data_IF_121453155115
#
_entry.id   IF_121453155115
#
_cell.length_a   1.000
_cell.length_b   1.000
_cell.length_c   1.000
_cell.angle_alpha   90.00
_cell.angle_beta   90.00
_cell.angle_gamma   90.00
#
_symmetry.space_group_name_H-M   'P 1'
#
loop_
_entity.id
_entity.type
_entity.pdbx_description
1 polymer ?
#
# COMPACT_ATOMS: atom_id res chain seq x y z
N UNK A 1 44.00 -1.51 -22.58
CA UNK A 1 42.58 -2.20 -22.57
C UNK A 1 42.21 -1.78 -21.02
N UNK A 2 41.45 -0.81 -21.78
CA UNK A 2 40.79 0.26 -20.39
C UNK A 2 39.57 1.06 -21.28
N UNK A 3 38.41 0.25 -22.20
CA UNK A 3 37.42 0.59 -22.66
C UNK A 3 36.50 -0.10 -23.02
N UNK A 4 35.83 -0.59 -21.37
CA UNK A 4 34.30 -1.12 -21.44
C UNK A 4 34.24 -1.22 -20.09
N UNK A 5 33.81 -0.33 -19.12
CA UNK A 5 33.04 0.31 -18.08
C UNK A 5 31.56 0.67 -19.22
N UNK A 6 31.03 0.11 -19.36
CA UNK A 6 29.63 -0.06 -19.46
C UNK A 6 28.99 1.14 -18.99
N UNK A 7 28.21 1.89 -19.80
CA UNK A 7 27.13 3.51 -19.48
C UNK A 7 25.95 2.17 -18.52
N UNK A 8 26.04 1.20 -18.21
CA UNK A 8 24.95 0.55 -17.08
C UNK A 8 25.00 0.54 -15.49
N UNK A 9 25.55 1.26 -15.46
CA UNK A 9 25.92 1.36 -13.79
C UNK A 9 25.51 2.60 -13.05
N UNK A 10 24.48 3.59 -13.96
CA UNK A 10 24.01 4.80 -12.93
C UNK A 10 22.72 4.58 -11.89
N UNK A 11 23.04 4.52 -11.01
CA UNK A 11 22.18 4.70 -9.92
C UNK A 11 21.42 3.30 -9.25
N UNK A 12 21.62 2.41 -9.37
CA UNK A 12 21.41 1.20 -8.81
C UNK A 12 20.50 1.39 -7.65
N UNK A 13 19.14 1.14 -7.46
CA UNK A 13 18.69 1.50 -6.06
C UNK A 13 18.27 -0.26 -6.32
N UNK A 14 19.05 -0.57 -5.18
CA UNK A 14 18.43 -2.02 -4.94
C UNK A 14 18.84 -3.11 -3.70
N UNK A 15 17.73 -3.75 -3.61
CA UNK A 15 17.92 -4.43 -2.20
C UNK A 15 18.25 -6.21 -2.18
N UNK A 16 19.35 -6.09 -1.87
CA UNK A 16 19.64 -8.08 -2.08
C UNK A 16 19.86 -9.02 -1.25
N UNK A 17 19.00 -9.91 -0.98
CA UNK A 17 18.87 -10.95 -0.05
C UNK A 17 18.71 -10.80 1.44
N UNK A 18 18.13 -9.40 1.18
CA UNK A 18 18.20 -9.18 2.42
C UNK A 18 17.42 -9.12 4.01
N UNK A 19 17.41 -9.35 5.00
CA UNK A 19 17.44 -10.06 5.92
C UNK A 19 17.49 -9.29 7.01
N UNK A 20 16.33 -9.35 8.19
CA UNK A 20 16.55 -8.60 9.25
C UNK A 20 16.06 -9.15 10.59
N UNK A 21 17.27 -9.98 11.54
CA UNK A 21 16.47 -10.63 13.07
C UNK A 21 17.56 -9.78 14.17
N UNK A 22 15.97 -10.05 14.69
CA UNK A 22 16.12 -9.52 16.13
C UNK A 22 16.33 -10.76 17.52
N UNK A 23 17.44 -10.48 18.14
CA UNK A 23 17.65 -11.28 19.27
C UNK A 23 16.25 -11.17 20.47
N UNK A 24 15.79 -12.44 20.51
CA UNK A 24 14.78 -12.35 21.63
C UNK A 24 15.51 -13.21 22.89
N UNK A 25 15.60 -12.66 23.60
CA UNK A 25 15.86 -13.31 24.81
C UNK A 25 14.78 -14.13 25.81
N UNK A 26 14.59 -14.87 26.20
CA UNK A 26 13.69 -15.93 27.01
C UNK A 26 13.31 -14.72 28.12
N UNK A 27 14.56 -14.51 29.12
CA UNK A 27 14.61 -14.41 30.33
C UNK A 27 15.49 -13.17 30.18
N UNK A 28 15.21 -12.02 31.24
CA UNK A 28 16.54 -11.10 31.61
C UNK A 28 17.47 -11.24 31.34
N UNK A 29 17.90 -12.45 32.47
CA UNK A 29 19.24 -13.19 33.03
C UNK A 29 19.78 -13.81 31.88
N UNK A 30 19.34 -14.54 31.17
CA UNK A 30 19.55 -15.20 29.67
C UNK A 30 20.62 -14.07 28.87
N UNK A 31 19.92 -12.77 28.78
CA UNK A 31 21.00 -11.34 28.07
C UNK A 31 22.42 -11.63 28.88
N UNK A 32 22.06 -11.33 30.53
CA UNK A 32 23.09 -10.96 31.14
C UNK A 32 24.02 -12.26 31.41
N UNK A 33 24.03 -13.28 31.21
CA UNK A 33 24.23 -15.18 31.32
C UNK A 33 25.40 -15.08 30.02
N UNK A 34 24.73 -14.05 28.63
CA UNK A 34 25.28 -14.58 27.24
C UNK A 34 26.03 -13.60 27.12
N UNK A 35 25.90 -12.23 27.81
CA UNK A 35 27.21 -11.45 27.84
C UNK A 35 28.78 -11.84 28.74
N UNK A 36 28.04 -12.29 30.17
CA UNK A 36 28.75 -12.81 31.12
C UNK A 36 29.91 -14.23 30.39
N UNK A 37 28.98 -14.97 29.83
CA UNK A 37 29.69 -16.11 29.71
C UNK A 37 29.75 -16.58 27.85
N UNK A 38 30.38 -16.04 27.32
CA UNK A 38 30.10 -15.95 25.78
C UNK A 38 30.56 -17.26 25.35
N UNK A 39 31.46 -18.10 25.70
CA UNK A 39 31.60 -19.23 25.22
C UNK A 39 30.91 -20.42 25.50
N UNK A 40 29.84 -20.48 26.39
CA UNK A 40 28.36 -21.49 26.41
C UNK A 40 27.45 -21.00 25.22
N UNK A 41 27.97 -20.66 24.32
CA UNK A 41 26.96 -20.69 23.00
C UNK A 41 25.93 -19.33 23.33
N UNK A 42 25.12 -18.87 22.21
CA UNK A 42 23.89 -18.07 22.13
C UNK A 42 23.15 -18.69 23.01
N UNK A 43 22.22 -17.91 23.90
CA UNK A 43 20.88 -17.92 24.85
C UNK A 43 19.41 -17.14 24.36
N UNK A 44 19.51 -16.49 22.91
CA UNK A 44 19.03 -16.14 22.45
C UNK A 44 18.11 -16.61 21.44
N UNK A 45 16.97 -16.57 20.56
CA UNK A 45 16.69 -16.84 19.48
C UNK A 45 16.74 -15.91 18.48
N UNK A 46 16.56 -16.00 17.29
CA UNK A 46 16.78 -15.27 16.49
C UNK A 46 15.18 -15.09 16.03
N UNK A 47 14.93 -13.54 15.69
CA UNK A 47 13.22 -13.84 15.53
C UNK A 47 13.16 -12.93 14.14
N UNK A 48 13.20 -13.77 13.09
CA UNK A 48 13.33 -13.00 11.44
C UNK A 48 11.76 -11.93 11.37
N UNK A 49 12.36 -10.73 11.43
CA UNK A 49 11.40 -9.47 10.96
C UNK A 49 10.80 -9.47 9.26
N UNK A 50 12.61 -9.57 8.81
CA UNK A 50 12.84 -9.98 7.21
C UNK A 50 13.70 -10.85 6.98
N UNK A 51 13.36 -11.45 5.73
CA UNK A 51 14.12 -12.58 5.29
C UNK A 51 13.87 -12.80 3.90
N UNK A 52 15.36 -13.00 3.31
CA UNK A 52 15.36 -12.98 2.09
C UNK A 52 14.43 -12.02 0.81
N UNK A 53 14.34 -10.70 1.63
CA UNK A 53 14.15 -9.94 0.35
C UNK A 53 14.61 -8.96 -0.70
N UNK A 54 14.65 -9.48 -2.27
CA UNK A 54 15.02 -9.07 -2.90
C UNK A 54 14.11 -7.89 -3.79
N UNK A 55 14.84 -6.93 -4.24
CA UNK A 55 13.90 -6.43 -5.48
C UNK A 55 14.60 -4.88 -5.97
N UNK A 56 14.51 -4.60 -7.16
CA UNK A 56 15.36 -3.05 -7.47
C UNK A 56 14.22 -2.11 -8.09
N UNK A 57 15.16 -0.90 -7.80
CA UNK A 57 14.32 0.29 -7.61
C UNK A 57 15.09 1.51 -9.14
N UNK A 58 13.65 2.15 -10.21
CA UNK A 58 14.56 2.54 -10.89
C UNK A 58 14.48 3.50 -10.64
N UNK A 59 15.03 4.89 -10.88
CA UNK A 59 15.46 5.83 -10.74
C UNK A 59 13.97 6.79 -11.06
N UNK A 60 13.43 7.41 -10.32
CA UNK A 60 11.88 7.93 -10.95
C UNK A 60 10.69 7.66 -10.73
N UNK A 61 11.26 6.02 -10.26
CA UNK A 61 9.77 5.39 -10.36
C UNK A 61 9.35 5.64 -8.58
N UNK A 62 8.02 5.11 -8.91
CA UNK A 62 7.13 5.23 -7.91
C UNK A 62 6.72 3.53 -7.19
N UNK A 63 6.64 3.11 -6.23
CA UNK A 63 6.96 1.84 -5.82
C UNK A 63 6.06 1.65 -4.37
N UNK A 64 4.75 1.08 -4.13
CA UNK A 64 4.12 1.13 -3.38
C UNK A 64 4.28 -0.48 -2.79
N UNK A 65 4.60 -0.61 -0.99
CA UNK A 65 4.66 -1.05 0.31
C UNK A 65 3.22 -1.65 0.85
N UNK A 66 2.89 -2.69 0.41
CA UNK A 66 1.24 -2.88 0.40
C UNK A 66 2.45 -4.27 1.54
N UNK A 67 1.79 -5.06 2.57
CA UNK A 67 0.85 -5.68 3.91
C UNK A 67 0.71 -5.59 5.37
N UNK A 68 0.01 -6.71 5.47
CA UNK A 68 -0.36 -6.76 7.08
C UNK A 68 0.42 -6.01 7.96
N UNK A 69 -0.10 -6.07 8.85
CA UNK A 69 0.63 -4.95 10.24
C UNK A 69 1.65 -6.17 10.46
N UNK A 70 2.74 -5.87 10.92
CA UNK A 70 3.97 -6.92 11.73
C UNK A 70 4.92 -7.80 10.12
N UNK A 71 4.33 -7.23 9.07
CA UNK A 71 4.33 -7.69 7.72
C UNK A 71 6.39 -7.67 7.82
N UNK A 72 6.42 -6.59 8.20
CA UNK A 72 8.52 -6.38 8.31
C UNK A 72 8.03 -5.19 7.78
N UNK A 73 6.78 -4.17 6.87
CA UNK A 73 7.00 -2.79 6.04
C UNK A 73 8.23 -1.90 6.73
N UNK A 74 7.84 -1.08 8.34
CA UNK A 74 8.33 -0.61 8.81
C UNK A 74 9.61 -0.70 9.04
N UNK A 75 10.29 -2.15 9.22
CA UNK A 75 11.59 -2.74 9.38
C UNK A 75 12.67 -2.89 8.03
N UNK A 76 12.07 -2.72 6.94
CA UNK A 76 12.42 -2.61 5.88
C UNK A 76 12.85 -1.21 5.64
N UNK A 77 11.68 0.02 5.77
CA UNK A 77 12.14 0.74 5.91
C UNK A 77 12.91 1.54 6.44
N UNK A 78 13.19 1.15 7.68
CA UNK A 78 14.27 1.65 8.81
C UNK A 78 15.91 0.69 8.48
N UNK A 79 15.52 0.37 7.57
CA UNK A 79 17.12 -0.57 6.86
C UNK A 79 17.38 0.35 5.52
N UNK A 80 16.09 0.63 4.54
CA UNK A 80 16.69 1.73 3.63
C UNK A 80 17.04 2.96 3.54
N UNK A 81 16.66 3.49 4.95
CA UNK A 81 17.01 4.84 5.35
C UNK A 81 18.62 4.74 6.13
N UNK A 82 18.76 4.14 6.62
CA UNK A 82 19.94 3.22 7.55
C UNK A 82 19.52 3.74 8.68
N UNK A 83 18.33 3.29 9.39
CA UNK A 83 18.27 4.06 10.21
C UNK A 83 18.34 2.59 11.60
N UNK A 84 18.42 1.33 10.94
CA UNK A 84 18.88 0.43 11.24
C UNK A 84 19.89 -0.91 10.50
N UNK A 85 20.66 -1.40 10.47
CA UNK A 85 21.80 -2.24 9.85
C UNK A 85 21.02 -3.69 9.88
N UNK A 86 21.51 -4.11 8.43
CA UNK A 86 20.71 -5.26 8.22
C UNK A 86 21.72 -6.91 8.77
N UNK A 87 20.95 -7.40 9.06
CA UNK A 87 21.38 -8.93 9.53
C UNK A 87 22.13 -9.67 8.80
N UNK A 88 21.26 -9.97 7.28
CA UNK A 88 22.25 -10.53 6.00
C UNK A 88 21.43 -9.69 4.78
N UNK A 89 22.32 -9.83 3.88
CA UNK A 89 22.22 -8.82 2.42
C UNK A 89 22.82 -7.62 2.49
N UNK A 90 22.44 -7.38 1.52
CA UNK A 90 23.11 -5.43 1.15
C UNK A 90 21.65 -4.99 0.83
N UNK A 91 21.97 -3.67 1.09
CA UNK A 91 21.34 -2.30 0.76
C UNK A 91 21.84 -1.28 0.15
N UNK A 92 21.99 -0.62 -1.20
CA UNK A 92 22.78 0.12 -2.33
C UNK A 92 21.40 1.08 -2.40
N UNK A 93 21.41 2.13 -2.24
CA UNK A 93 20.51 3.30 -2.35
C UNK A 93 21.09 4.55 -2.21
N UNK A 94 21.52 5.14 -3.56
CA UNK A 94 22.43 6.16 -3.61
C UNK A 94 21.41 7.74 -4.03
N UNK A 95 21.77 8.64 -3.23
CA UNK A 95 21.15 10.06 -3.53
C UNK A 95 20.80 10.56 -1.84
N UNK A 96 20.47 11.35 -1.82
CA UNK A 96 19.73 11.67 -0.74
C UNK A 96 18.23 11.09 -0.36
N UNK A 97 17.87 10.77 0.64
CA UNK A 97 16.77 9.98 1.03
C UNK A 97 16.10 10.69 1.97
N UNK A 98 15.03 11.26 1.64
CA UNK A 98 14.22 11.77 2.99
C UNK A 98 13.04 10.82 3.65
N UNK A 99 12.65 10.80 4.91
CA UNK A 99 11.58 10.00 5.03
C UNK A 99 10.58 10.46 6.02
N UNK A 100 9.72 10.63 5.31
CA UNK A 100 8.28 11.09 6.19
C UNK A 100 7.89 10.03 7.81
N UNK A 101 8.40 8.83 7.72
CA UNK A 101 8.18 7.74 8.89
C UNK A 101 8.02 8.50 9.77
N UNK A 102 8.92 9.55 10.38
CA UNK A 102 9.68 10.15 11.76
C UNK A 102 9.08 11.58 11.53
N UNK A 103 8.06 11.80 11.23
CA UNK A 103 7.83 13.31 11.06
C UNK A 103 7.87 14.40 12.58
N UNK A 104 8.38 15.31 12.87
CA UNK A 104 8.54 15.78 13.95
C UNK A 104 9.50 14.99 14.72
N UNK A 105 10.29 13.58 14.56
CA UNK A 105 11.74 13.49 14.93
C UNK A 105 12.66 14.98 15.22
N UNK A 106 13.07 15.26 16.53
CA UNK A 106 14.15 16.00 16.52
C UNK A 106 13.51 16.92 17.31
N UNK A 107 12.14 17.21 16.87
CA UNK A 107 11.40 18.44 18.09
C UNK A 107 11.46 18.57 19.25
N UNK A 108 12.29 19.63 19.60
CA UNK A 108 12.27 19.81 21.17
C UNK A 108 11.29 20.66 21.53
N UNK A 109 10.24 20.02 22.22
CA UNK A 109 9.02 20.97 22.73
C UNK A 109 8.86 22.03 23.39
N UNK A 110 9.99 22.36 23.94
CA UNK A 110 10.37 24.06 24.49
C UNK A 110 10.80 25.12 23.95
N UNK A 111 11.45 24.50 22.29
CA UNK A 111 11.70 25.45 21.31
C UNK A 111 10.92 25.92 20.30
N UNK A 112 10.71 27.37 20.08
CA UNK A 112 10.22 27.58 18.95
C UNK A 112 9.99 27.28 17.20
N UNK A 113 8.62 26.54 16.78
CA UNK A 113 8.74 26.28 15.41
C UNK A 113 10.25 26.60 14.73
N UNK A 114 10.58 27.52 14.78
CA UNK A 114 11.61 28.23 14.09
C UNK A 114 13.15 27.22 14.21
N UNK A 115 13.12 27.45 15.45
CA UNK A 115 14.33 26.65 16.04
C UNK A 115 14.20 25.52 15.94
N UNK A 116 12.91 24.95 15.96
CA UNK A 116 13.17 23.31 15.41
C UNK A 116 12.87 22.97 14.15
N UNK A 117 12.81 24.22 13.31
CA UNK A 117 13.65 23.97 11.77
C UNK A 117 14.63 24.30 11.60
N UNK A 118 15.52 25.01 12.06
CA UNK A 118 17.11 24.95 12.01
C UNK A 118 17.72 23.67 12.37
N UNK A 119 17.11 22.80 13.65
CA UNK A 119 17.85 21.66 14.14
C UNK A 119 17.44 20.80 13.18
N UNK A 120 15.92 20.32 12.56
CA UNK A 120 15.69 19.58 12.19
C UNK A 120 15.88 19.48 10.42
N UNK A 121 16.23 20.96 10.12
CA UNK A 121 16.92 21.28 8.75
C UNK A 121 18.43 20.75 9.29
N UNK A 122 19.07 20.83 10.33
CA UNK A 122 20.43 20.22 9.99
C UNK A 122 20.44 19.04 10.21
N UNK A 123 19.43 18.02 10.63
CA UNK A 123 19.73 16.41 11.10
C UNK A 123 18.61 16.29 9.43
N UNK A 124 18.66 17.02 9.28
CA UNK A 124 18.43 16.29 7.13
C UNK A 124 19.16 17.08 6.41
N UNK A 125 20.82 17.50 6.97
CA UNK A 125 21.91 17.25 6.50
C UNK A 125 22.45 18.75 5.63
N UNK A 126 20.91 19.60 5.87
CA UNK A 126 21.41 21.00 5.38
C UNK A 126 21.75 22.20 6.34
N UNK A 127 22.66 22.85 5.71
CA UNK A 127 23.15 23.91 5.95
C UNK A 127 22.20 25.43 6.49
N UNK A 128 23.09 26.65 7.69
CA UNK A 128 22.38 27.21 8.59
C UNK A 128 21.80 28.16 7.12
N UNK A 129 22.50 27.87 5.92
CA UNK A 129 22.30 29.23 5.22
C UNK A 129 21.20 28.29 3.94
N UNK A 130 21.30 27.63 3.70
CA UNK A 130 20.49 26.45 3.04
C UNK A 130 18.72 26.62 3.54
N UNK A 131 18.82 26.53 4.75
CA UNK A 131 17.94 26.74 6.06
C UNK A 131 17.38 28.29 5.69
N UNK A 132 17.60 29.23 5.95
CA UNK A 132 17.55 30.63 6.21
C UNK A 132 16.84 30.58 4.69
N UNK A 133 17.25 30.43 3.96
CA UNK A 133 16.92 30.59 2.24
C UNK A 133 16.24 29.69 1.95
N UNK A 134 15.20 28.61 2.87
CA UNK A 134 14.13 27.98 2.37
C UNK A 134 13.03 28.36 3.57
N UNK A 135 13.11 28.94 4.65
CA UNK A 135 12.33 29.41 5.55
C UNK A 135 10.90 30.43 5.46
N UNK A 136 11.40 30.69 4.50
CA UNK A 136 10.29 31.71 3.99
C UNK A 136 8.89 30.58 3.26
N UNK A 137 9.72 29.73 2.21
CA UNK A 137 9.00 28.57 1.93
C UNK A 137 8.38 27.86 3.03
N UNK A 138 9.05 27.28 4.05
CA UNK A 138 8.56 26.21 5.04
C UNK A 138 7.66 26.85 5.59
N UNK A 139 7.47 28.22 6.05
CA UNK A 139 6.27 28.88 6.83
C UNK A 139 5.38 28.91 5.73
N UNK A 140 5.33 29.57 4.39
CA UNK A 140 4.28 29.41 3.50
C UNK A 140 3.87 28.20 3.38
N UNK A 141 4.30 27.31 3.79
CA UNK A 141 3.71 25.80 3.03
C UNK A 141 2.99 25.13 4.51
N UNK A 142 4.03 25.81 5.39
CA UNK A 142 2.91 25.18 6.95
C UNK A 142 1.93 25.44 7.73
N UNK A 143 1.71 26.80 7.04
CA UNK A 143 0.46 27.91 6.88
C UNK A 143 -0.57 27.48 8.34
N UNK A 144 1.03 27.73 9.24
CA UNK A 144 0.62 28.32 10.92
C UNK A 144 0.85 29.93 11.68
N UNK A 145 1.15 30.48 10.54
CA UNK A 145 1.00 31.74 10.63
C UNK A 145 2.16 32.61 12.17
N UNK A 146 1.63 33.34 12.88
CA UNK A 146 2.54 33.56 14.33
C UNK A 146 3.11 33.09 15.21
N UNK A 147 2.89 31.01 15.23
CA UNK A 147 2.85 30.47 16.00
C UNK A 147 3.84 29.40 15.66
N UNK A 148 4.96 29.77 14.36
CA UNK A 148 6.25 29.24 14.40
C UNK A 148 7.11 30.01 15.26
N UNK A 149 6.55 31.37 15.87
CA UNK A 149 7.92 31.83 17.03
C UNK A 149 7.14 31.47 18.25
N UNK A 150 6.16 30.69 18.86
CA UNK A 150 5.89 29.96 20.04
C UNK A 150 6.46 28.73 20.19
N UNK A 151 6.67 27.83 21.19
CA UNK A 151 6.98 26.84 21.44
C UNK A 151 6.20 25.58 20.95
N UNK A 152 6.78 24.54 20.52
CA UNK A 152 6.08 23.71 19.79
C UNK A 152 5.21 22.45 20.71
N UNK A 153 5.70 23.15 22.12
CA UNK A 153 4.40 22.51 23.16
C UNK A 153 3.29 22.70 22.78
N UNK A 154 2.68 24.20 22.45
CA UNK A 154 1.73 24.89 22.64
C UNK A 154 1.04 24.56 21.13
N UNK A 155 1.62 23.75 20.36
CA UNK A 155 0.96 23.32 19.29
C UNK A 155 0.34 22.19 19.08
N UNK A 156 -1.16 22.46 18.61
CA UNK A 156 -1.64 21.15 18.06
C UNK A 156 -1.08 20.04 17.03
N UNK A 157 -1.37 19.03 17.16
CA UNK A 157 -0.98 18.19 16.72
C UNK A 157 -0.64 18.30 14.90
N UNK A 158 -1.73 18.14 14.53
CA UNK A 158 -1.68 19.16 13.19
C UNK A 158 -0.68 20.36 12.87
N UNK A 159 -0.76 21.18 13.40
CA UNK A 159 0.54 21.95 13.36
C UNK A 159 1.71 21.50 13.14
N UNK A 160 1.76 20.59 14.41
CA UNK A 160 3.25 19.63 14.54
C UNK A 160 3.92 19.22 13.19
N UNK A 161 2.42 18.41 12.73
CA UNK A 161 2.92 17.55 11.37
C UNK A 161 3.01 18.46 10.01
N UNK A 162 2.10 19.81 9.92
CA UNK A 162 2.68 20.59 8.82
C UNK A 162 3.66 20.94 9.08
N UNK A 163 4.24 21.39 9.95
CA UNK A 163 5.62 22.08 10.10
C UNK A 163 6.63 21.05 9.68
N UNK A 164 6.71 19.94 10.21
CA UNK A 164 7.26 18.68 10.16
C UNK A 164 7.48 18.32 8.01
N UNK A 165 6.60 18.02 7.79
CA UNK A 165 6.40 17.76 6.52
C UNK A 165 6.88 18.86 5.64
N UNK A 166 6.91 20.45 6.05
CA UNK A 166 7.20 21.29 4.90
C UNK A 166 8.69 21.31 5.33
N UNK A 167 9.28 21.03 6.58
CA UNK A 167 10.76 21.02 6.69
C UNK A 167 11.37 19.84 5.32
N UNK A 168 10.66 18.72 5.99
CA UNK A 168 11.36 17.10 5.30
C UNK A 168 11.28 17.64 3.80
N UNK A 169 10.32 18.17 3.44
CA UNK A 169 10.14 18.59 1.66
C UNK A 169 10.40 19.96 1.32
N UNK A 170 11.08 20.61 1.73
CA UNK A 170 11.48 21.92 1.71
C UNK A 170 12.54 22.00 0.58
N UNK A 171 13.27 20.76 0.51
CA UNK A 171 14.31 20.57 -0.59
C UNK A 171 14.26 19.20 -1.26
N UNK A 172 13.56 19.03 -2.73
CA UNK A 172 13.54 18.29 -3.54
C UNK A 172 14.75 16.84 -2.95
N UNK A 173 14.23 15.85 -2.54
CA UNK A 173 14.88 14.28 -2.37
C UNK A 173 15.24 13.96 -3.53
N UNK A 174 16.32 13.05 -3.91
CA UNK A 174 16.60 11.87 -4.92
C UNK A 174 15.46 10.70 -4.62
N UNK A 175 15.23 10.41 -3.28
CA UNK A 175 14.74 9.51 -2.81
C UNK A 175 13.58 10.01 -1.72
N UNK A 176 11.71 9.78 -1.94
CA UNK A 176 11.01 10.32 -0.88
C UNK A 176 10.38 8.90 -0.33
N UNK A 177 10.60 8.78 1.24
CA UNK A 177 9.48 7.42 1.60
C UNK A 177 8.97 8.14 2.42
N UNK A 178 7.40 7.64 2.29
CA UNK A 178 5.79 8.25 2.54
C UNK A 178 5.70 7.05 2.97
N UNK A 179 4.87 6.88 4.29
CA UNK A 179 4.33 5.89 5.28
C UNK A 179 3.13 6.76 5.18
N UNK A 180 2.05 5.77 6.00
CA UNK A 180 0.94 6.21 6.35
C UNK A 180 0.56 7.29 7.09
N UNK A 181 1.61 8.10 7.60
CA UNK A 181 1.68 9.76 8.12
C UNK A 181 1.06 10.50 7.33
N UNK A 182 0.33 10.17 6.19
CA UNK A 182 -0.26 11.38 5.40
C UNK A 182 -1.41 11.55 5.44
N UNK A 183 -1.99 10.67 5.63
CA UNK A 183 -3.21 10.72 6.83
C UNK A 183 -3.47 11.43 7.84
N UNK A 184 -2.59 12.61 8.52
CA UNK A 184 -2.48 12.74 9.37
C UNK A 184 -2.74 14.93 8.79
N UNK A 185 -3.31 15.27 9.98
CA UNK A 185 -3.95 16.54 9.37
C UNK A 185 -5.66 16.61 8.87
N UNK A 186 -5.92 17.93 8.04
CA UNK A 186 -7.18 18.51 7.64
C UNK A 186 -6.84 17.95 6.46
N UNK A 187 -7.81 17.48 5.63
CA UNK A 187 -8.22 17.50 4.15
C UNK A 187 -7.71 18.38 3.22
N UNK A 188 -7.65 19.64 3.73
CA UNK A 188 -7.07 20.76 2.90
C UNK A 188 -5.69 20.16 2.52
N UNK A 189 -4.78 20.13 4.31
CA UNK A 189 -3.41 20.12 3.74
C UNK A 189 -2.46 18.86 3.02
N UNK A 190 -3.46 17.59 3.46
CA UNK A 190 -3.41 15.99 3.07
C UNK A 190 -3.34 16.31 0.92
N UNK A 191 -4.40 17.20 0.80
CA UNK A 191 -3.68 17.39 -0.69
C UNK A 191 -2.92 18.38 -1.06
N UNK A 192 -2.49 19.03 -0.52
CA UNK A 192 -1.28 20.12 -0.47
C UNK A 192 -0.28 19.13 -0.65
N UNK A 193 -0.01 18.40 0.53
CA UNK A 193 1.04 17.26 0.65
C UNK A 193 1.05 16.46 -0.48
N UNK A 194 -0.04 15.78 -1.13
CA UNK A 194 0.18 14.61 -2.07
C UNK A 194 0.07 15.71 -3.56
N UNK A 195 -0.14 16.93 -3.63
CA UNK A 195 0.69 17.61 -4.74
C UNK A 195 1.74 17.68 -4.43
N UNK A 196 2.31 18.09 -3.73
CA UNK A 196 3.80 17.66 -3.36
C UNK A 196 4.68 16.66 -3.65
N UNK A 197 4.27 15.69 -3.23
CA UNK A 197 4.52 14.24 -3.82
C UNK A 197 4.68 14.39 -5.43
N UNK A 198 3.56 14.39 -5.28
CA UNK A 198 3.31 14.37 -7.41
C UNK A 198 4.02 15.02 -7.93
N UNK A 199 4.33 16.34 -7.67
CA UNK A 199 5.75 17.23 -8.20
C UNK A 199 7.21 17.10 -7.96
N UNK A 200 7.09 16.29 -6.91
CA UNK A 200 8.61 15.59 -7.00
C UNK A 200 8.43 13.97 -7.68
N UNK A 201 7.42 13.74 -7.68
CA UNK A 201 7.58 12.42 -8.73
C UNK A 201 7.84 12.88 -9.97
N UNK A 202 6.96 14.29 -10.63
CA UNK A 202 7.35 14.62 -11.84
C UNK A 202 8.89 15.47 -12.41
N UNK A 203 9.54 15.32 -11.43
CA UNK A 203 10.63 16.05 -11.00
C UNK A 203 11.62 14.49 -11.14
N UNK A 204 11.31 13.64 -11.31
CA UNK A 204 12.48 12.60 -11.08
C UNK A 204 12.58 11.87 -9.80
N UNK A 205 11.93 12.61 -8.68
CA UNK A 205 11.69 11.51 -7.57
C UNK A 205 11.63 10.70 -7.33
N UNK A 206 12.43 9.40 -6.61
CA UNK A 206 11.56 8.10 -6.73
C UNK A 206 11.19 8.16 -5.28
N UNK A 207 9.70 7.35 -5.49
CA UNK A 207 8.87 7.29 -4.04
C UNK A 207 9.20 5.83 -3.70
N UNK A 208 8.88 5.95 -2.06
CA UNK A 208 8.40 4.82 -1.47
C UNK A 208 7.80 4.92 -0.91
N UNK A 209 6.74 4.16 -1.49
CA UNK A 209 5.04 4.38 -0.37
C UNK A 209 4.10 3.55 0.07
N UNK A 210 4.08 3.61 1.78
CA UNK A 210 3.55 2.51 2.43
C UNK A 210 2.50 3.00 2.56
N UNK A 211 1.36 2.19 1.95
CA UNK A 211 -0.04 2.99 2.66
C UNK A 211 -0.97 1.32 2.71
N UNK A 212 -2.22 1.60 3.54
CA UNK A 212 -3.55 1.25 3.10
C UNK A 212 -4.21 1.48 2.32
N UNK A 213 -3.90 2.44 2.13
CA UNK A 213 -4.99 3.28 0.89
C UNK A 213 -5.09 2.75 -0.38
N UNK A 214 -5.63 1.89 -1.02
CA UNK A 214 -5.79 1.80 -2.39
C UNK A 214 -5.61 2.17 -3.22
N UNK A 215 -6.94 3.81 -3.29
CA UNK A 215 -6.43 4.63 -4.06
C UNK A 215 -4.84 5.41 -4.22
N UNK A 216 -4.53 5.68 -3.23
CA UNK A 216 -3.37 6.47 -3.11
C UNK A 216 -2.13 5.62 -3.73
N UNK A 217 -1.93 3.90 -3.35
CA UNK A 217 -1.37 3.10 -4.40
C UNK A 217 -1.37 3.59 -5.68
N UNK A 218 -3.01 3.18 -6.01
CA UNK A 218 -3.09 3.10 -7.44
C UNK A 218 -2.92 4.08 -8.35
N UNK A 219 -3.01 5.16 -7.62
CA UNK A 219 -3.38 6.24 -8.41
C UNK A 219 -1.12 7.59 -8.58
N UNK A 220 -0.72 6.60 -7.89
CA UNK A 220 1.05 7.10 -7.24
C UNK A 220 1.81 6.63 -7.71
N UNK A 221 1.32 4.95 -7.80
CA UNK A 221 2.72 3.99 -8.08
C UNK A 221 2.55 3.34 -9.58
N UNK A 222 3.73 2.95 -10.05
CA UNK A 222 4.13 2.20 -11.09
C UNK A 222 3.92 0.77 -10.67
N UNK A 223 4.42 0.53 -9.44
CA UNK A 223 4.59 -0.81 -9.24
C UNK A 223 4.22 -1.14 -7.79
N UNK A 224 4.49 -2.36 -7.14
CA UNK A 224 3.69 -2.18 -6.00
C UNK A 224 4.56 -3.58 -5.55
N UNK A 225 4.54 -3.77 -4.22
CA UNK A 225 5.39 -4.80 -3.41
C UNK A 225 4.55 -5.66 -2.52
N UNK A 226 4.41 -6.93 -2.62
CA UNK A 226 3.56 -7.18 -1.32
C UNK A 226 4.43 -7.85 -0.39
N UNK A 227 4.52 -7.93 1.05
CA UNK A 227 5.32 -8.33 2.01
C UNK A 227 4.04 -9.03 3.32
N UNK A 228 4.35 -10.43 3.06
CA UNK A 228 3.98 -10.78 4.01
C UNK A 228 5.00 -11.78 4.55
N UNK A 229 4.53 -12.08 6.28
CA UNK A 229 5.99 -12.84 7.07
C UNK A 229 7.13 -12.23 6.87
N UNK A 230 7.10 -11.31 6.68
CA UNK A 230 8.49 -10.69 6.81
C UNK A 230 9.29 -11.37 5.25
N UNK A 231 8.75 -11.56 4.15
CA UNK A 231 9.17 -11.91 2.36
C UNK A 231 8.68 -11.57 1.79
N UNK A 232 8.98 -11.14 0.70
CA UNK A 232 8.71 -10.54 -0.32
C UNK A 232 7.90 -11.47 -1.53
N UNK A 233 6.18 -11.56 -1.38
CA UNK A 233 5.35 -12.27 -1.80
C UNK A 233 5.11 -12.15 -2.77
N UNK A 234 4.74 -10.96 -3.50
CA UNK A 234 4.53 -10.77 -4.98
C UNK A 234 4.98 -9.25 -5.02
N UNK A 235 5.21 -8.83 -6.61
CA UNK A 235 5.46 -7.79 -7.16
C UNK A 235 4.88 -7.82 -8.33
N UNK A 236 4.82 -6.72 -8.98
CA UNK A 236 3.96 -6.54 -10.63
C UNK A 236 2.91 -5.52 -9.78
N UNK A 237 1.91 -4.80 -10.82
CA UNK A 237 1.20 -3.62 -11.29
C UNK A 237 0.47 -3.92 -9.77
N UNK A 238 -0.08 -2.08 -9.53
CA UNK A 238 -0.75 -2.16 -8.02
C UNK A 238 -2.10 -2.89 -7.94
N UNK A 239 -2.93 -3.13 -8.81
CA UNK A 239 -4.06 -3.54 -8.97
C UNK A 239 -4.42 -5.07 -8.80
N UNK A 240 -2.88 -5.81 -9.21
CA UNK A 240 -2.44 -7.23 -9.11
C UNK A 240 -2.28 -7.17 -7.41
N UNK A 241 -1.49 -7.07 -7.48
CA UNK A 241 -0.93 -6.78 -5.70
C UNK A 241 -1.90 -6.36 -4.84
N UNK A 242 -2.81 -5.16 -4.72
CA UNK A 242 -3.88 -5.16 -4.20
C UNK A 242 -5.13 -6.67 -4.07
N UNK A 243 -5.45 -6.96 -5.29
CA UNK A 243 -6.23 -8.07 -5.21
C UNK A 243 -5.74 -9.25 -4.56
N UNK A 244 -4.81 -9.07 -4.90
CA UNK A 244 -4.03 -10.68 -3.89
C UNK A 244 -3.91 -10.47 -2.83
N UNK A 245 -3.67 -9.68 -2.02
CA UNK A 245 -3.67 -8.81 -1.05
C UNK A 245 -4.55 -8.82 -0.29
N UNK A 246 -5.98 -8.21 -1.06
CA UNK A 246 -7.59 -8.77 -0.49
C UNK A 246 -8.01 -9.59 -0.40
N UNK A 247 -7.21 -10.74 -1.39
CA UNK A 247 -8.08 -11.90 -0.69
C UNK A 247 -6.93 -12.98 -0.18
N UNK A 248 -5.43 -12.81 0.47
CA UNK A 248 -5.27 -12.72 1.06
C UNK A 248 -5.41 -12.45 2.57
N UNK A 249 -6.04 -11.23 2.87
CA UNK A 249 -7.02 -10.98 3.89
C UNK A 249 -8.26 -11.98 4.17
N UNK A 250 -8.79 -12.26 3.46
CA UNK A 250 -9.99 -12.57 3.08
C UNK A 250 -9.80 -14.17 3.70
N UNK A 251 -8.59 -14.43 3.45
CA UNK A 251 -7.99 -16.30 3.50
C UNK A 251 -7.46 -16.58 4.84
N UNK A 252 -7.60 -15.85 5.61
CA UNK A 252 -7.63 -15.76 7.18
C UNK A 252 -8.68 -16.56 7.71
N UNK A 253 -9.77 -17.06 7.01
CA UNK A 253 -10.74 -17.83 7.04
C UNK A 253 -10.99 -19.22 6.57
N UNK A 254 -9.70 -19.53 6.03
CA UNK A 254 -9.15 -21.18 5.30
C UNK A 254 -9.84 -20.92 3.44
N UNK A 255 -9.81 -20.22 3.23
CA UNK A 255 -10.13 -19.94 1.86
C UNK A 255 -8.72 -20.50 0.87
N UNK A 256 -8.94 -20.97 -0.13
CA UNK A 256 -8.05 -20.94 -1.23
C UNK A 256 -7.83 -19.86 -2.26
N UNK A 257 -6.14 -19.33 -2.51
CA UNK A 257 -5.85 -18.16 -3.30
C UNK A 257 -5.48 -18.64 -4.26
N UNK A 258 -6.38 -18.33 -5.74
CA UNK A 258 -5.58 -18.35 -7.00
C UNK A 258 -5.64 -17.39 -7.74
N UNK A 259 -4.57 -17.22 -8.58
CA UNK A 259 -4.44 -16.61 -9.98
C UNK A 259 -4.11 -17.39 -11.39
N UNK A 260 -4.72 -16.70 -12.19
CA UNK A 260 -5.09 -16.98 -13.31
C UNK A 260 -4.97 -15.58 -14.56
N UNK A 261 -3.97 -16.04 -15.34
CA UNK A 261 -3.79 -14.65 -16.30
C UNK A 261 -4.81 -14.94 -17.47
N UNK A 262 -5.28 -14.16 -17.84
CA UNK A 262 -6.54 -13.82 -18.97
C UNK A 262 -6.13 -14.08 -19.93
N UNK A 263 -6.58 -14.43 -21.32
CA UNK A 263 -6.05 -14.32 -22.40
C UNK A 263 -5.89 -12.77 -23.05
N UNK A 264 -6.32 -11.44 -22.24
CA UNK A 264 -6.60 -10.27 -22.56
C UNK A 264 -5.09 -9.71 -21.80
N UNK A 265 -4.45 -10.66 -21.30
CA UNK A 265 -3.15 -10.17 -20.50
C UNK A 265 -3.32 -9.91 -19.14
N UNK A 266 -4.61 -9.45 -18.62
CA UNK A 266 -4.96 -9.39 -17.42
C UNK A 266 -5.13 -10.49 -15.87
N UNK A 267 -4.60 -10.32 -15.02
CA UNK A 267 -4.33 -11.12 -13.90
C UNK A 267 -6.09 -11.17 -13.35
N UNK A 268 -6.44 -12.43 -12.94
CA UNK A 268 -7.67 -12.67 -12.39
C UNK A 268 -7.54 -13.26 -11.05
N UNK A 269 -7.59 -12.69 -9.71
CA UNK A 269 -7.50 -13.65 -8.42
C UNK A 269 -8.73 -14.18 -8.39
N UNK A 270 -9.06 -15.41 -7.96
CA UNK A 270 -10.00 -15.85 -7.29
C UNK A 270 -9.48 -16.09 -5.67
N UNK A 271 -10.52 -15.78 -5.24
CA UNK A 271 -10.59 -16.27 -3.22
C UNK A 271 -12.02 -17.02 -3.46
N UNK A 272 -11.98 -18.22 -2.14
CA UNK A 272 -13.35 -18.22 -1.67
C UNK A 272 -13.14 -19.54 -1.11
N UNK A 273 -14.18 -19.89 -0.39
CA UNK A 273 -14.56 -21.63 0.28
C UNK A 273 -14.02 -22.84 -0.38
N UNK A 274 -14.40 -22.34 -1.62
CA UNK A 274 -14.72 -23.44 -2.68
C UNK A 274 -16.09 -24.38 -2.63
N UNK A 275 -17.00 -23.68 -2.03
CA UNK A 275 -18.42 -24.42 -2.33
C UNK A 275 -19.39 -24.39 -3.38
N UNK A 276 -18.85 -22.81 -4.15
CA UNK A 276 -19.52 -22.71 -5.41
C UNK A 276 -17.99 -21.79 -6.25
N UNK A 277 -18.44 -21.63 -7.62
CA UNK A 277 -17.39 -21.32 -8.53
C UNK A 277 -18.24 -20.27 -9.67
N UNK A 278 -17.49 -19.01 -10.07
CA UNK A 278 -18.00 -18.49 -11.19
C UNK A 278 -17.10 -19.18 -12.14
N UNK A 279 -18.04 -19.70 -13.47
CA UNK A 279 -17.66 -20.37 -14.63
C UNK A 279 -17.48 -19.42 -15.57
N UNK A 280 -18.42 -18.47 -15.68
CA UNK A 280 -18.48 -17.42 -16.72
C UNK A 280 -19.09 -16.08 -16.59
N UNK A 281 -18.52 -14.70 -16.94
CA UNK A 281 -19.17 -13.61 -17.03
C UNK A 281 -19.04 -13.10 -18.17
N UNK A 282 -20.52 -12.52 -18.68
CA UNK A 282 -20.56 -11.71 -19.71
C UNK A 282 -21.16 -10.57 -19.74
N UNK A 283 -20.88 -9.39 -20.07
CA UNK A 283 -21.26 -8.19 -19.81
C UNK A 283 -21.96 -7.78 -21.71
N UNK A 284 -23.19 -8.24 -21.80
CA UNK A 284 -24.11 -7.68 -22.96
C UNK A 284 -24.59 -6.76 -23.18
N UNK A 285 -24.73 -5.59 -24.50
CA UNK A 285 -25.57 -4.79 -25.10
C UNK A 285 -26.99 -5.15 -24.92
N UNK A 286 -27.57 -4.19 -25.39
CA UNK A 286 -29.18 -3.95 -25.26
C UNK A 286 -29.67 -5.28 -26.13
N UNK A 287 -28.84 -5.90 -27.57
CA UNK A 287 -29.37 -6.64 -28.20
C UNK A 287 -28.50 -8.05 -27.68
N UNK A 288 -28.14 -8.15 -26.53
CA UNK A 288 -27.88 -9.18 -26.23
C UNK A 288 -26.22 -9.65 -26.41
N UNK A 289 -26.02 -9.06 -27.05
CA UNK A 289 -24.48 -9.01 -27.34
C UNK A 289 -23.61 -8.80 -26.79
N UNK A 290 -22.34 -9.75 -26.86
CA UNK A 290 -21.00 -9.18 -25.76
C UNK A 290 -20.47 -8.44 -26.04
N UNK A 291 -20.18 -7.39 -25.13
CA UNK A 291 -19.25 -6.07 -25.68
C UNK A 291 -18.46 -5.65 -24.05
N UNK A 292 -17.26 -4.66 -24.50
CA UNK A 292 -16.93 -4.34 -23.06
C UNK A 292 -16.61 -2.52 -23.52
N UNK A 293 -17.27 -1.64 -24.47
CA UNK A 293 -17.80 -0.72 -24.83
C UNK A 293 -19.03 -0.42 -24.29
N UNK A 294 -19.38 0.51 -23.72
CA UNK A 294 -21.13 1.43 -23.46
C UNK A 294 -20.55 2.61 -23.87
N UNK A 295 -21.92 3.19 -24.45
CA UNK A 295 -22.14 4.77 -24.48
C UNK A 295 -22.73 4.92 -22.92
N UNK A 296 -22.43 6.34 -22.65
CA UNK A 296 -23.42 6.62 -21.54
C UNK A 296 -24.73 6.94 -21.98
N UNK A 297 -25.69 6.08 -20.78
CA UNK A 297 -26.99 6.36 -21.32
C UNK A 297 -27.52 4.67 -21.67
N UNK A 298 -26.64 3.73 -22.57
CA UNK A 298 -26.88 3.02 -22.97
C UNK A 298 -27.47 1.62 -21.84
N UNK A 299 -28.15 0.40 -22.07
CA UNK A 299 -28.47 -0.49 -21.56
C UNK A 299 -28.00 -1.35 -21.16
N UNK A 300 -26.83 -2.13 -20.42
CA UNK A 300 -26.20 -3.19 -20.08
C UNK A 300 -27.01 -4.23 -19.11
N UNK A 301 -26.74 -5.62 -19.71
CA UNK A 301 -26.74 -6.94 -18.55
C UNK A 301 -25.62 -7.44 -18.06
N UNK A 302 -25.09 -7.43 -17.25
CA UNK A 302 -23.86 -8.46 -16.54
C UNK A 302 -24.50 -10.29 -16.23
N UNK A 303 -24.09 -11.07 -16.77
CA UNK A 303 -24.53 -12.46 -16.68
C UNK A 303 -23.74 -13.26 -15.90
N UNK A 304 -23.67 -13.72 -14.99
CA UNK A 304 -22.79 -14.32 -14.54
C UNK A 304 -23.53 -16.08 -14.13
N UNK A 305 -22.17 -17.08 -14.80
CA UNK A 305 -22.64 -18.59 -14.25
C UNK A 305 -21.79 -18.91 -12.94
N UNK A 306 -22.24 -19.34 -12.35
CA UNK A 306 -22.02 -20.17 -10.87
C UNK A 306 -22.49 -21.38 -11.01
N UNK A 307 -20.83 -22.17 -10.72
CA UNK A 307 -21.26 -24.18 -10.45
C UNK A 307 -21.44 -24.18 -9.21
N UNK A 308 -22.22 -24.80 -8.03
CA UNK A 308 -22.20 -25.07 -6.99
C UNK A 308 -21.55 -26.71 -6.92
N UNK A 309 -20.36 -26.65 -5.81
CA UNK A 309 -19.63 -27.91 -5.69
C UNK A 309 -20.48 -28.34 -4.62
N UNK A 310 -20.93 -27.76 -3.64
CA UNK A 310 -21.50 -28.32 -1.98
C UNK A 310 -22.78 -28.30 -1.81
N UNK A 311 -23.66 -28.88 -1.36
CA UNK A 311 -24.67 -28.18 -1.17
C UNK A 311 -24.79 -27.35 -0.17
N UNK A 312 -25.68 -26.10 -0.76
CA UNK A 312 -25.52 -24.55 0.02
C UNK A 312 -27.16 -24.50 0.59
N UNK A 313 -27.14 -23.88 1.76
CA UNK A 313 -28.62 -23.66 2.56
C UNK A 313 -28.97 -22.25 1.23
N UNK A 314 -28.26 -21.70 1.33
CA UNK A 314 -28.63 -20.14 0.03
C UNK A 314 -27.13 -19.14 -0.91
N UNK A 315 -27.20 -19.18 -1.23
CA UNK A 315 -26.05 -18.46 -2.43
C UNK A 315 -26.70 -17.41 -3.13
N UNK A 316 -26.09 -16.51 -2.45
CA UNK A 316 -26.16 -14.68 -3.41
C UNK A 316 -25.14 -14.40 -4.05
N UNK A 317 -24.87 -14.03 -4.81
CA UNK A 317 -23.97 -12.77 -5.80
C UNK A 317 -23.93 -11.63 -6.30
N UNK A 318 -22.98 -10.72 -5.23
CA UNK A 318 -22.76 -9.49 -5.32
C UNK A 318 -21.96 -8.98 -6.46
N UNK A 319 -22.04 -7.59 -7.35
CA UNK A 319 -21.23 -7.22 -8.05
C UNK A 319 -21.22 -5.74 -7.88
N UNK A 320 -19.85 -4.97 -7.95
CA UNK A 320 -19.28 -3.58 -7.40
C UNK A 320 -18.56 -3.19 -8.95
N UNK A 321 -18.34 -2.41 -9.40
CA UNK A 321 -18.40 -1.19 -10.46
C UNK A 321 -17.35 -0.81 -10.15
N UNK A 322 -15.66 -0.67 -10.26
CA UNK A 322 -14.78 0.01 -9.76
C UNK A 322 -14.55 0.74 -10.61
N UNK A 323 -13.94 1.98 -10.92
CA UNK A 323 -13.22 2.85 -11.73
C UNK A 323 -12.05 2.75 -11.95
N UNK A 324 -11.22 2.91 -12.54
CA UNK A 324 -9.69 3.29 -13.13
C UNK A 324 -8.68 3.13 -11.97
N UNK A 325 -9.24 3.55 -10.71
CA UNK A 325 -8.21 3.97 -9.35
C UNK A 325 -8.74 2.79 -8.57
N UNK A 326 -10.10 2.19 -8.63
CA UNK A 326 -10.29 0.98 -7.96
C UNK A 326 -11.14 1.59 -6.78
N UNK A 327 -12.04 2.72 -7.13
CA UNK A 327 -12.94 3.33 -6.43
C UNK A 327 -14.47 2.83 -6.63
N UNK A 328 -15.14 2.25 -5.68
CA UNK A 328 -16.08 1.31 -5.87
C UNK A 328 -17.28 2.82 -6.19
N UNK A 329 -17.56 2.47 -6.84
CA UNK A 329 -18.52 3.56 -7.73
C UNK A 329 -20.28 3.17 -7.63
N UNK A 330 -20.20 1.87 -7.53
CA UNK A 330 -21.56 1.45 -7.94
C UNK A 330 -21.53 0.16 -7.58
N UNK A 331 -22.50 -0.73 -6.26
CA UNK A 331 -22.61 -1.89 -6.03
C UNK A 331 -23.87 -2.30 -5.43
N UNK A 332 -23.97 -3.81 -5.54
CA UNK A 332 -25.37 -4.16 -5.41
C UNK A 332 -25.54 -6.09 -5.74
N UNK A 333 -25.97 -6.49 -4.27
CA UNK A 333 -26.31 -8.20 -4.02
C UNK A 333 -27.29 -8.75 -4.36
N UNK A 334 -27.64 -9.77 -4.82
CA UNK A 334 -28.96 -10.57 -4.85
C UNK A 334 -29.74 -10.65 -3.26
N UNK A 335 -28.59 -10.71 -2.00
CA UNK A 335 -29.34 -10.59 -0.84
C UNK A 335 -30.49 -9.59 -0.58
N UNK A 336 -30.02 -8.31 -0.71
CA UNK A 336 -30.56 -6.91 -0.65
C UNK A 336 -31.55 -7.00 -1.60
N UNK A 337 -31.85 -7.64 -2.58
CA UNK A 337 -32.69 -7.70 -3.43
C UNK A 337 -34.04 -8.72 -3.11
N UNK A 338 -33.44 -9.54 -2.11
CA UNK A 338 -34.05 -11.05 -1.66
C UNK A 338 -34.39 -11.87 -2.61
N UNK A 339 -33.47 -11.54 -3.90
CA UNK A 339 -33.00 -13.11 -4.43
C UNK A 339 -32.36 -13.85 -4.46
N UNK A 340 -31.83 -14.09 -3.51
CA UNK A 340 -31.28 -15.31 -3.02
C UNK A 340 -31.60 -16.58 -3.35
N UNK A 341 -30.88 -17.64 -4.07
CA UNK A 341 -31.37 -18.81 -4.22
C UNK A 341 -31.35 -19.79 -3.16
N UNK A 342 -31.92 -20.63 -2.51
CA UNK A 342 -32.38 -21.49 -1.17
C UNK A 342 -32.13 -23.12 -1.86
N UNK A 343 -31.74 -23.83 -0.80
CA UNK A 343 -31.62 -25.28 -0.90
C UNK A 343 -30.76 -25.46 -2.48
N UNK A 344 -29.75 -25.24 -2.38
CA UNK A 344 -28.41 -25.51 -3.40
C UNK A 344 -28.46 -27.17 -3.81
N UNK A 345 -27.76 -27.58 -4.61
CA UNK A 345 -27.26 -29.08 -4.61
C UNK A 345 -26.02 -29.22 -5.17
N UNK A 346 -25.05 -30.11 -4.80
CA UNK A 346 -23.94 -29.94 -5.74
C UNK A 346 -23.74 -30.21 -7.57
N UNK A 347 -22.97 -29.58 -8.29
CA UNK A 347 -23.97 -29.69 -9.36
C UNK A 347 -24.74 -29.04 -10.28
N UNK A 348 -25.31 -28.11 -9.34
CA UNK A 348 -26.22 -27.10 -9.86
C UNK A 348 -26.02 -26.02 -10.50
N UNK A 349 -26.14 -25.63 -11.95
CA UNK A 349 -25.66 -24.25 -12.59
C UNK A 349 -26.94 -23.17 -11.97
N UNK A 350 -26.23 -22.01 -11.95
CA UNK A 350 -27.12 -21.12 -11.78
C UNK A 350 -26.58 -19.57 -12.63
N UNK A 351 -27.29 -18.88 -13.56
CA UNK A 351 -27.33 -18.04 -14.45
C UNK A 351 -27.82 -16.73 -13.74
N UNK A 352 -26.77 -15.60 -12.54
CA UNK A 352 -27.59 -14.51 -12.46
C UNK A 352 -27.63 -13.41 -13.48
N UNK A 353 -28.31 -12.41 -13.65
CA UNK A 353 -28.42 -11.58 -15.00
C UNK A 353 -28.63 -10.26 -13.61
N UNK A 354 -27.87 -9.31 -14.48
CA UNK A 354 -28.35 -7.79 -13.59
C UNK A 354 -28.47 -6.78 -14.76
N UNK A 355 -29.31 -6.38 -14.58
CA UNK A 355 -29.98 -5.29 -16.12
C UNK A 355 -29.44 -4.26 -15.24
N UNK A 356 -29.17 -2.95 -15.76
CA UNK A 356 -29.01 -1.85 -15.22
C UNK A 356 -28.58 -0.57 -16.58
N UNK A 357 -28.71 0.87 -16.26
CA UNK A 357 -28.17 1.43 -17.38
C UNK A 357 -27.17 2.02 -16.93
N UNK A 358 -26.06 2.11 -18.31
CA UNK A 358 -25.02 2.62 -18.28
C UNK A 358 -24.87 4.23 -17.70
N UNK A 359 -24.82 4.62 -16.41
CA UNK A 359 -24.63 5.92 -15.77
C UNK A 359 -23.54 6.57 -15.40
N UNK A 360 -22.37 6.12 -15.92
CA UNK A 360 -21.12 6.17 -15.84
C UNK A 360 -20.89 7.11 -16.63
N UNK A 361 -19.64 7.77 -16.17
CA UNK A 361 -18.75 9.23 -16.84
C UNK A 361 -17.72 8.27 -17.99
N UNK A 362 -17.08 8.91 -18.68
CA UNK A 362 -16.30 8.37 -19.52
C UNK A 362 -14.97 8.09 -18.79
N UNK A 363 -14.87 6.37 -19.12
CA UNK A 363 -13.21 5.99 -18.37
C UNK A 363 -13.31 4.69 -18.89
N UNK A 364 -12.31 3.95 -18.05
CA UNK A 364 -12.17 2.37 -17.96
C UNK A 364 -12.93 1.78 -16.15
N UNK A 365 -13.43 0.94 -16.12
CA UNK A 365 -14.37 0.54 -15.11
C UNK A 365 -13.44 -1.25 -15.41
N UNK A 366 -13.55 -1.70 -13.57
CA UNK A 366 -13.88 -2.76 -13.48
C UNK A 366 -14.87 -3.33 -12.67
N UNK A 367 -15.30 -5.05 -12.83
CA UNK A 367 -16.14 -5.63 -12.14
C UNK A 367 -15.67 -6.28 -11.04
N UNK A 368 -15.69 -6.26 -10.06
CA UNK A 368 -15.64 -7.75 -9.17
C UNK A 368 -16.61 -8.36 -8.96
N UNK A 369 -16.65 -9.52 -8.38
CA UNK A 369 -17.57 -10.07 -8.60
C UNK A 369 -17.99 -10.93 -7.23
N UNK A 370 -18.34 -11.38 -6.09
CA UNK A 370 -18.35 -12.25 -5.03
C UNK A 370 -19.73 -12.87 -4.45
N UNK A 371 -19.24 -14.24 -5.46
CA UNK A 371 -20.44 -15.17 -4.84
C UNK A 371 -20.51 -15.33 -3.15
N UNK A 372 -21.34 -15.12 -2.38
CA UNK A 372 -21.50 -15.54 -1.12
C UNK A 372 -22.52 -16.72 -0.60
N UNK A 373 -21.82 -16.99 0.20
CA UNK A 373 -22.98 -18.38 1.14
C UNK A 373 -23.07 -18.04 2.25
N UNK A 374 -24.36 -17.50 2.54
CA UNK A 374 -24.68 -17.46 4.06
C UNK A 374 -25.40 -18.27 4.93
N UNK A 375 -24.64 -19.07 5.02
CA UNK A 375 -24.84 -20.45 6.09
C UNK A 375 -24.39 -19.77 7.26
N UNK A 376 -24.13 -19.00 8.07
CA UNK A 376 -24.21 -18.13 9.30
C UNK A 376 -24.07 -16.55 9.18
N UNK A 377 -24.90 -15.60 9.57
CA UNK A 377 -24.97 -14.69 9.30
C UNK A 377 -26.29 -14.50 10.51
N UNK A 378 -25.73 -14.08 11.93
CA UNK A 378 -26.64 -13.72 12.55
C UNK A 378 -26.29 -12.02 13.00
N UNK A 379 -27.00 -11.01 12.19
CA UNK A 379 -26.99 -9.74 12.43
C UNK A 379 -27.17 -9.22 14.04
N UNK A 380 -26.09 -8.62 14.42
CA UNK A 380 -26.79 -8.12 15.44
C UNK A 380 -27.78 -7.32 15.62
N UNK A 381 -28.80 -7.01 16.08
CA UNK A 381 -30.16 -6.64 15.81
C UNK A 381 -30.04 -5.02 16.77
#
# INVERSE_FOLDING_TARGET
CLLSRGLGDVYKRQVQDLGKAFKHYPTRWARLAEWLLPWRGPRHELVWALRDVSFEVRPGEAIGLVGANGAGKSTLLKLITGTSIPTQGNIRFEGRVAALLELGMGFHPDFSGRQNVLMSGQLLGLTLAEIDQLMPEIEAFAEIGDAIDQPIRTYSSGMQMRLAFSVATARRPDILIVDEALSVGDAYFQHKSFERIRQFRRQGTTLLIVSHDRYAIQSICDRALLLHGGQLLQEGAPDSVLDYYNALMADREGNSIRQERLASGHTQTISGSGEASIQSVRLLDERGQASEAFAVGDHAALEVEVLVHQPLARLGLGFLIKDRFGQEIYGINTHRLALSQEALRAGERLVFRFDFPVRLGSGNYSVSLCPVSYTHLTLPT
#
